data_IF_026688722271
#
_entry.id   IF_026688722271
#
_cell.length_a   1.000
_cell.length_b   1.000
_cell.length_c   1.000
_cell.angle_alpha   90.00
_cell.angle_beta   90.00
_cell.angle_gamma   90.00
#
_symmetry.space_group_name_H-M   'P 1'
#
loop_
_entity.id
_entity.type
_entity.pdbx_description
1 polymer ?
#
# COMPACT_ATOMS: atom_id res chain seq x y z
N UNK A 1 43.26 -1.14 11.76
CA UNK A 1 43.60 -0.08 12.87
C UNK A 1 43.12 1.46 11.93
N UNK A 2 42.40 2.02 11.17
CA UNK A 2 42.74 3.41 10.39
C UNK A 2 41.67 4.09 11.29
N UNK A 3 42.09 5.34 11.57
CA UNK A 3 41.76 6.57 12.30
C UNK A 3 40.89 7.70 11.22
N UNK A 4 39.80 7.36 11.80
CA UNK A 4 38.63 8.74 11.47
C UNK A 4 38.82 10.14 11.25
N UNK A 5 39.14 10.76 10.32
CA UNK A 5 39.95 12.56 10.31
C UNK A 5 38.52 13.06 10.99
N UNK A 6 37.98 13.62 11.94
CA UNK A 6 37.16 14.68 11.98
C UNK A 6 37.11 16.00 11.30
N UNK A 7 36.11 16.68 10.54
CA UNK A 7 36.58 18.32 9.75
C UNK A 7 36.44 18.97 11.18
N UNK A 8 37.37 19.80 11.10
CA UNK A 8 38.06 20.94 12.04
C UNK A 8 36.71 22.33 11.85
N UNK A 9 36.22 22.83 12.80
CA UNK A 9 35.86 24.04 12.62
C UNK A 9 36.51 24.87 13.23
N UNK A 10 36.56 25.93 12.34
CA UNK A 10 37.58 27.15 12.54
C UNK A 10 36.01 28.37 12.91
N UNK A 11 36.54 28.82 14.14
CA UNK A 11 35.94 29.75 15.37
C UNK A 11 36.14 31.23 15.10
N UNK A 12 35.57 31.64 13.74
CA UNK A 12 35.23 33.13 14.01
C UNK A 12 34.42 33.26 12.50
N UNK A 13 33.46 33.94 12.41
CA UNK A 13 32.41 34.86 11.72
C UNK A 13 31.43 35.41 12.28
N UNK A 14 30.87 35.91 13.47
CA UNK A 14 29.83 36.71 13.74
C UNK A 14 29.47 37.59 12.49
N UNK A 15 28.76 37.16 11.31
CA UNK A 15 28.12 38.30 10.96
C UNK A 15 26.53 38.43 11.02
N UNK A 16 25.92 39.27 12.01
CA UNK A 16 24.59 39.44 12.79
C UNK A 16 24.10 40.26 11.41
N UNK A 17 23.64 39.07 10.13
CA UNK A 17 22.61 39.49 9.74
C UNK A 17 21.04 39.90 10.27
N UNK A 18 20.47 40.79 11.27
CA UNK A 18 19.19 40.90 11.47
C UNK A 18 17.81 40.79 10.44
N UNK A 19 17.67 39.28 9.91
CA UNK A 19 16.41 39.13 9.36
C UNK A 19 15.27 38.74 10.22
N UNK A 20 13.74 39.74 11.00
CA UNK A 20 12.83 39.15 11.16
C UNK A 20 12.59 37.77 10.06
N UNK A 21 12.26 35.97 10.54
CA UNK A 21 11.81 35.75 9.92
C UNK A 21 10.26 35.36 10.35
N UNK A 22 8.98 35.48 9.52
CA UNK A 22 7.57 35.42 8.76
C UNK A 22 7.80 33.59 9.61
N UNK A 23 6.60 33.67 11.30
CA UNK A 23 5.27 32.75 11.83
C UNK A 23 5.88 31.96 10.56
N UNK A 24 6.09 30.68 10.51
CA UNK A 24 5.58 29.74 10.45
C UNK A 24 6.59 28.15 10.41
N UNK A 25 6.41 27.32 11.43
CA UNK A 25 8.01 26.16 11.40
C UNK A 25 7.69 25.52 10.55
N UNK A 26 8.93 25.32 9.70
CA UNK A 26 9.65 24.80 8.79
C UNK A 26 8.99 23.44 8.64
N UNK A 27 8.53 22.64 7.03
CA UNK A 27 8.11 21.44 7.27
C UNK A 27 9.42 20.53 7.86
N UNK A 28 9.02 19.23 8.30
CA UNK A 28 10.68 18.62 8.20
C UNK A 28 11.43 18.13 7.22
N UNK A 29 12.39 18.22 7.97
CA UNK A 29 13.61 17.82 7.38
C UNK A 29 14.15 18.95 6.40
N UNK A 30 13.89 20.11 6.70
CA UNK A 30 13.83 21.65 6.40
C UNK A 30 13.64 21.77 5.36
N UNK A 31 12.71 21.09 4.76
CA UNK A 31 11.46 21.35 3.39
C UNK A 31 10.87 22.48 3.30
N UNK A 32 11.26 22.99 2.46
CA UNK A 32 10.59 24.69 1.81
C UNK A 32 9.30 24.78 0.91
N UNK A 33 8.33 25.62 1.07
CA UNK A 33 7.20 25.25 0.28
C UNK A 33 5.90 25.41 0.88
N UNK A 34 4.93 26.07 -0.10
CA UNK A 34 3.66 26.51 0.59
C UNK A 34 2.80 25.02 0.34
N UNK A 35 1.97 24.97 1.19
CA UNK A 35 0.90 23.78 1.36
C UNK A 35 0.39 22.81 0.17
N UNK A 36 0.39 23.53 -1.00
CA UNK A 36 0.14 23.03 -2.27
C UNK A 36 1.05 22.98 -3.60
N UNK A 37 2.58 23.39 -2.55
CA UNK A 37 3.21 22.62 -3.40
C UNK A 37 3.66 21.39 -3.68
N UNK A 38 4.01 20.77 -5.01
CA UNK A 38 4.45 19.56 -5.65
C UNK A 38 5.71 19.50 -5.04
N UNK A 39 6.33 18.08 -4.59
CA UNK A 39 7.81 18.28 -4.62
C UNK A 39 8.52 17.25 -5.75
N UNK A 40 8.83 17.85 -6.14
CA UNK A 40 10.03 16.55 -7.61
C UNK A 40 11.32 16.89 -7.13
N UNK A 41 11.24 15.66 -7.02
CA UNK A 41 13.03 14.53 -7.12
C UNK A 41 13.84 15.65 -7.97
N UNK A 42 15.19 16.07 -7.42
CA UNK A 42 16.26 16.46 -8.06
C UNK A 42 17.12 15.82 -9.15
N UNK A 43 16.93 15.66 -10.56
CA UNK A 43 17.98 14.90 -11.46
C UNK A 43 16.76 13.96 -11.64
N UNK A 44 17.28 13.70 -13.52
CA UNK A 44 17.05 12.76 -13.82
C UNK A 44 16.21 11.37 -13.44
N UNK A 45 17.48 10.62 -13.01
CA UNK A 45 17.50 9.55 -11.80
C UNK A 45 16.86 9.35 -11.04
N UNK A 46 16.80 10.38 -9.89
CA UNK A 46 15.78 10.35 -8.85
C UNK A 46 14.05 10.33 -9.40
N UNK A 47 14.00 11.19 -10.43
CA UNK A 47 12.55 11.25 -11.16
C UNK A 47 12.44 10.00 -11.39
N UNK A 48 12.86 9.21 -12.56
CA UNK A 48 12.86 7.74 -12.92
C UNK A 48 12.33 7.06 -11.25
N UNK A 49 13.39 7.08 -10.35
CA UNK A 49 13.53 6.01 -9.22
C UNK A 49 12.18 6.44 -8.61
N UNK A 50 12.02 7.26 -8.41
CA UNK A 50 10.02 7.96 -8.22
C UNK A 50 9.17 7.51 -8.78
N UNK A 51 9.05 7.70 -10.68
CA UNK A 51 7.97 7.40 -11.15
C UNK A 51 7.83 5.52 -10.55
N UNK A 52 9.11 4.99 -10.60
CA UNK A 52 8.88 3.42 -11.07
C UNK A 52 8.47 2.91 -8.99
N UNK A 53 8.77 3.52 -8.35
CA UNK A 53 7.89 3.62 -6.99
C UNK A 53 6.82 3.55 -6.76
N UNK A 54 6.22 4.58 -7.53
CA UNK A 54 4.68 5.50 -7.79
C UNK A 54 4.13 3.77 -8.28
N UNK A 55 4.81 2.94 -9.40
CA UNK A 55 4.15 2.39 -10.35
C UNK A 55 3.85 0.66 -9.05
N UNK A 56 4.95 0.89 -8.02
CA UNK A 56 4.43 -0.59 -6.64
C UNK A 56 2.98 -0.08 -6.32
N UNK A 57 2.07 -1.08 -6.23
CA UNK A 57 0.98 -1.05 -5.70
C UNK A 57 1.05 -1.53 -4.32
N UNK A 58 0.39 -1.74 -3.62
CA UNK A 58 0.15 -2.12 -2.19
C UNK A 58 0.27 -3.53 -2.41
N UNK A 59 1.21 -4.44 -1.23
CA UNK A 59 1.34 -5.98 -1.07
C UNK A 59 -0.50 -5.96 0.00
N UNK A 60 -1.63 -5.45 -0.77
CA UNK A 60 -2.84 -5.81 -0.19
C UNK A 60 -3.14 -6.91 -0.40
N UNK A 61 -3.39 -8.19 0.36
CA UNK A 61 -3.74 -9.27 0.05
C UNK A 61 -5.63 -9.13 0.25
N UNK A 62 -5.39 -7.97 0.66
CA UNK A 62 -7.32 -8.09 0.99
C UNK A 62 -8.18 -6.37 1.00
N UNK A 63 -9.15 -6.03 0.82
CA UNK A 63 -9.50 -4.70 0.68
C UNK A 63 -11.17 -4.67 0.37
N UNK A 64 -11.96 -3.92 1.26
CA UNK A 64 -13.51 -3.79 0.97
C UNK A 64 -14.18 -2.22 1.63
N UNK A 65 -15.25 -2.30 1.25
CA UNK A 65 -15.86 -1.05 1.34
C UNK A 65 -17.59 -0.96 0.93
N UNK A 66 -17.81 -0.11 1.04
CA UNK A 66 -19.02 0.31 -0.02
C UNK A 66 -18.96 -0.14 -1.20
N UNK A 67 -19.82 -0.75 -2.10
CA UNK A 67 -19.40 -0.96 -3.68
C UNK A 67 -20.34 -0.14 -4.44
N UNK A 68 -19.97 1.11 -4.33
CA UNK A 68 -20.95 2.37 -4.94
C UNK A 68 -20.99 2.53 -6.48
N UNK A 69 -20.54 1.26 -7.15
CA UNK A 69 -20.31 0.63 -8.51
C UNK A 69 -21.24 -0.03 -8.77
N UNK A 70 -21.69 -0.56 -7.47
CA UNK A 70 -22.84 -1.57 -8.08
C UNK A 70 -24.32 -0.66 -7.60
N UNK A 71 -25.84 -1.18 -8.49
CA UNK A 71 -26.51 -0.76 -8.58
C UNK A 71 -27.29 -0.94 -6.66
N UNK A 72 -28.56 -0.87 -6.54
CA UNK A 72 -28.65 -1.60 -4.43
C UNK A 72 -29.74 -2.82 -5.23
N UNK A 73 -30.02 -2.80 -6.17
CA UNK A 73 -30.97 -4.19 -6.73
C UNK A 73 -30.20 -4.61 -7.74
N UNK A 74 -29.74 -6.20 -7.61
CA UNK A 74 -29.15 -6.79 -8.34
C UNK A 74 -30.09 -7.61 -9.20
N UNK A 75 -31.02 -7.53 -9.35
CA UNK A 75 -32.50 -8.23 -9.72
C UNK A 75 -31.77 -9.76 -9.77
N UNK A 76 -31.62 -10.26 -8.55
CA UNK A 76 -31.46 -12.21 -7.99
C UNK A 76 -32.72 -12.92 -8.32
N UNK A 77 -32.60 -13.32 -9.30
CA UNK A 77 -33.38 -14.59 -9.07
C UNK A 77 -32.93 -15.80 -9.08
N UNK A 78 -33.69 -16.53 -8.10
CA UNK A 78 -33.35 -17.69 -8.13
C UNK A 78 -34.27 -19.06 -8.72
N UNK A 79 -34.16 -20.03 -9.68
CA UNK A 79 -35.06 -21.21 -9.78
C UNK A 79 -35.85 -21.77 -9.10
N UNK A 80 -37.00 -22.00 -9.13
CA UNK A 80 -38.46 -22.56 -8.67
C UNK A 80 -39.14 -21.37 -7.80
N UNK A 81 -38.51 -20.16 -7.48
CA UNK A 81 -38.58 -18.99 -6.56
C UNK A 81 -39.54 -18.32 -6.73
N UNK A 82 -38.24 -17.56 -8.23
CA UNK A 82 -38.53 -16.22 -8.79
C UNK A 82 -37.54 -15.18 -8.46
N UNK A 83 -38.12 -14.07 -8.30
CA UNK A 83 -37.15 -12.80 -7.67
C UNK A 83 -37.02 -12.64 -6.03
N UNK A 84 -35.71 -12.54 -6.05
CA UNK A 84 -35.24 -12.30 -4.63
C UNK A 84 -35.48 -10.88 -4.79
N UNK A 85 -36.50 -10.09 -3.11
CA UNK A 85 -36.38 -9.06 -2.87
C UNK A 85 -35.43 -8.82 -1.90
N UNK A 86 -35.04 -7.44 -1.80
CA UNK A 86 -34.39 -6.77 -0.99
C UNK A 86 -34.10 -5.29 -0.18
N UNK A 87 -34.15 -5.03 0.86
CA UNK A 87 -33.42 -5.49 1.66
C UNK A 87 -33.32 -7.31 1.96
N UNK A 88 -32.73 -8.17 2.12
CA UNK A 88 -33.48 -9.65 2.56
C UNK A 88 -33.95 -9.52 3.90
N UNK A 89 -35.05 -10.37 3.97
CA UNK A 89 -35.80 -10.31 4.98
C UNK A 89 -36.62 -12.12 4.97
N UNK A 90 -36.72 -12.45 6.37
CA UNK A 90 -36.72 -14.22 6.43
C UNK A 90 -37.75 -14.36 5.88
N UNK A 91 -39.30 -13.84 5.76
CA UNK A 91 -39.93 -14.91 4.75
C UNK A 91 -39.14 -15.15 3.36
N UNK A 92 -38.47 -14.21 2.80
CA UNK A 92 -37.95 -14.94 1.53
C UNK A 92 -37.08 -15.50 1.87
N UNK A 93 -36.11 -15.79 2.69
CA UNK A 93 -34.90 -16.57 3.27
C UNK A 93 -35.45 -17.83 3.85
N UNK A 94 -36.94 -18.26 4.16
CA UNK A 94 -37.44 -19.81 4.39
C UNK A 94 -37.68 -19.76 2.71
N UNK A 95 -37.91 -19.32 2.20
CA UNK A 95 -38.08 -19.91 0.22
C UNK A 95 -37.07 -20.27 -0.43
N UNK A 96 -35.96 -19.21 -0.03
CA UNK A 96 -34.47 -19.90 -0.28
C UNK A 96 -34.04 -20.69 0.56
N UNK A 97 -34.36 -21.17 1.59
CA UNK A 97 -33.56 -22.79 2.38
C UNK A 97 -34.32 -23.85 1.39
N UNK A 98 -35.70 -23.52 0.55
CA UNK A 98 -36.14 -24.99 -0.14
C UNK A 98 -35.17 -25.38 -1.50
N UNK A 99 -34.42 -24.16 -2.15
CA UNK A 99 -33.16 -24.52 -3.47
C UNK A 99 -31.99 -24.34 -2.57
N UNK A 100 -32.12 -24.12 -1.82
CA UNK A 100 -30.21 -23.98 -0.84
C UNK A 100 -29.77 -25.31 -0.33
N UNK A 101 -28.46 -25.34 -0.51
CA UNK A 101 -27.57 -26.77 -0.08
C UNK A 101 -27.33 -26.16 1.63
N UNK A 102 -28.14 -26.51 2.87
CA UNK A 102 -27.41 -26.08 4.21
C UNK A 102 -25.90 -26.76 3.98
N UNK A 103 -25.01 -25.26 4.81
CA UNK A 103 -23.61 -25.52 4.64
C UNK A 103 -23.45 -26.65 6.52
N UNK A 104 -23.59 -25.59 7.51
CA UNK A 104 -23.34 -25.17 8.58
C UNK A 104 -24.01 -24.59 9.28
N UNK A 105 -24.03 -24.83 10.55
CA UNK A 105 -24.64 -23.47 11.50
C UNK A 105 -25.48 -22.22 10.80
N UNK A 106 -27.05 -23.22 10.14
CA UNK A 106 -27.46 -21.89 9.88
C UNK A 106 -27.11 -21.04 9.05
N UNK A 107 -26.60 -21.67 7.32
CA UNK A 107 -25.75 -21.12 6.53
C UNK A 107 -25.93 -22.16 5.61
N UNK A 108 -26.81 -22.00 4.43
CA UNK A 108 -26.88 -21.95 3.17
C UNK A 108 -26.47 -21.81 1.92
N UNK A 109 -26.20 -22.24 1.16
CA UNK A 109 -25.31 -22.24 -0.25
C UNK A 109 -26.27 -22.09 -1.33
N UNK A 110 -26.81 -21.70 -2.46
CA UNK A 110 -26.89 -21.67 -3.66
C UNK A 110 -25.76 -21.73 -4.75
N UNK A 111 -25.90 -22.66 -5.79
CA UNK A 111 -24.84 -22.56 -6.56
C UNK A 111 -25.33 -21.90 -7.74
N UNK A 112 -24.04 -21.08 -8.08
CA UNK A 112 -24.72 -20.79 -9.20
C UNK A 112 -25.09 -20.41 -10.52
N UNK A 113 -24.89 -21.30 -10.65
CA UNK A 113 -25.90 -22.69 -11.99
C UNK A 113 -27.52 -22.38 -11.64
N UNK A 114 -28.15 -21.79 -10.07
CA UNK A 114 -29.69 -21.95 -10.10
C UNK A 114 -29.81 -20.56 -10.00
N UNK A 115 -29.05 -19.30 -10.12
CA UNK A 115 -29.57 -18.11 -10.12
C UNK A 115 -28.70 -17.60 -11.13
N UNK A 116 -30.20 -16.19 -11.41
CA UNK A 116 -29.49 -15.23 -12.53
C UNK A 116 -29.79 -13.80 -12.18
N UNK A 117 -28.93 -13.00 -12.76
CA UNK A 117 -28.70 -11.69 -12.43
C UNK A 117 -29.66 -11.08 -13.40
N UNK A 118 -30.56 -10.44 -12.91
CA UNK A 118 -31.61 -9.83 -14.31
C UNK A 118 -31.30 -8.73 -14.28
N UNK A 119 -30.73 -7.83 -13.54
CA UNK A 119 -30.32 -6.26 -13.32
C UNK A 119 -29.26 -6.23 -14.77
N UNK A 120 -29.17 -5.61 -16.06
CA UNK A 120 -27.76 -5.37 -16.76
C UNK A 120 -27.17 -4.47 -16.26
N UNK A 121 -27.48 -3.32 -15.48
CA UNK A 121 -26.78 -2.60 -14.44
C UNK A 121 -25.79 -3.41 -13.66
N UNK A 122 -26.62 -4.48 -13.12
CA UNK A 122 -25.30 -5.12 -12.12
C UNK A 122 -24.45 -6.02 -12.94
N UNK A 123 -24.42 -6.48 -14.12
CA UNK A 123 -23.73 -6.87 -14.77
C UNK A 123 -22.50 -6.00 -15.30
N UNK A 124 -22.85 -4.91 -15.83
CA UNK A 124 -21.80 -3.59 -15.91
C UNK A 124 -21.32 -3.25 -14.34
N UNK A 125 -22.25 -3.27 -13.56
CA UNK A 125 -21.22 -2.43 -12.19
C UNK A 125 -20.35 -3.62 -11.66
N UNK A 126 -20.46 -4.62 -12.26
CA UNK A 126 -19.46 -5.81 -11.43
C UNK A 126 -18.39 -5.85 -12.68
N UNK A 127 -18.56 -5.75 -13.81
CA UNK A 127 -17.75 -5.94 -14.72
C UNK A 127 -16.24 -4.15 -14.55
N UNK A 128 -17.12 -3.15 -13.86
CA UNK A 128 -16.45 -1.67 -13.58
C UNK A 128 -15.59 -2.10 -12.24
N UNK A 129 -16.25 -3.21 -11.47
CA UNK A 129 -15.38 -3.31 -10.24
C UNK A 129 -14.76 -4.60 -10.40
N UNK A 130 -14.42 -4.87 -11.25
CA UNK A 130 -13.60 -6.08 -12.02
C UNK A 130 -12.24 -5.25 -12.66
N UNK A 131 -12.15 -4.24 -12.96
CA UNK A 131 -11.19 -3.56 -13.74
C UNK A 131 -11.06 -2.41 -12.80
N UNK A 132 -11.20 -1.95 -11.59
CA UNK A 132 -10.88 -1.96 -10.70
C UNK A 132 -10.08 -2.37 -9.62
N UNK A 133 -10.38 -3.40 -9.74
CA UNK A 133 -10.18 -4.75 -8.66
C UNK A 133 -8.54 -5.25 -9.36
N UNK A 134 -8.87 -5.51 -10.66
CA UNK A 134 -7.44 -6.21 -11.32
C UNK A 134 -6.87 -4.67 -11.67
N UNK A 135 -6.88 -3.28 -11.16
CA UNK A 135 -5.75 -2.52 -11.45
C UNK A 135 -5.51 -2.70 -10.41
N UNK A 136 -6.05 -2.43 -8.89
CA UNK A 136 -5.68 -2.69 -7.28
C UNK A 136 -4.66 -3.83 -7.12
N UNK A 137 -4.82 -4.70 -8.21
CA UNK A 137 -4.14 -6.22 -7.81
C UNK A 137 -3.10 -6.68 -8.52
N UNK A 138 -2.90 -5.04 -9.84
CA UNK A 138 -1.27 -5.08 -10.48
C UNK A 138 -1.81 -5.93 -11.89
N UNK A 139 -3.26 -6.36 -11.99
CA UNK A 139 -3.57 -6.46 -13.06
C UNK A 139 -3.82 -5.37 -14.50
N UNK A 140 -3.25 -4.57 -14.47
CA UNK A 140 -3.58 -3.38 -14.99
C UNK A 140 -3.57 -3.84 -16.63
N UNK A 141 -4.64 -3.26 -17.29
CA UNK A 141 -4.74 -3.56 -19.05
C UNK A 141 -4.98 -5.21 -19.04
N UNK A 142 -5.72 -5.74 -18.18
CA UNK A 142 -6.04 -7.08 -18.15
C UNK A 142 -7.37 -7.43 -17.88
N UNK A 143 -8.24 -7.79 -18.59
CA UNK A 143 -9.57 -7.95 -18.12
C UNK A 143 -9.48 -9.70 -17.65
N UNK A 144 -9.73 -8.94 -16.26
CA UNK A 144 -10.44 -10.33 -15.32
C UNK A 144 -11.59 -10.78 -15.67
N UNK A 145 -11.93 -12.20 -15.48
CA UNK A 145 -13.25 -12.86 -15.63
C UNK A 145 -13.70 -12.79 -14.73
N UNK A 146 -14.93 -12.21 -14.42
CA UNK A 146 -16.05 -12.52 -12.91
C UNK A 146 -16.57 -13.58 -13.31
N UNK A 147 -16.49 -14.63 -12.63
CA UNK A 147 -17.49 -15.75 -12.68
C UNK A 147 -17.93 -16.15 -11.02
N UNK A 148 -19.44 -15.91 -10.88
CA UNK A 148 -20.18 -16.67 -9.74
C UNK A 148 -20.26 -17.76 -9.46
N UNK A 149 -19.90 -17.84 -8.86
CA UNK A 149 -19.26 -19.71 -8.00
C UNK A 149 -20.43 -19.93 -6.80
N UNK A 150 -21.01 -19.05 -6.43
CA UNK A 150 -22.43 -19.44 -5.26
C UNK A 150 -22.65 -18.42 -4.62
N UNK A 151 -24.22 -18.70 -3.80
CA UNK A 151 -24.71 -17.25 -3.12
C UNK A 151 -24.68 -17.90 -1.87
N UNK A 152 -24.05 -17.28 -1.15
CA UNK A 152 -24.49 -17.57 0.59
C UNK A 152 -25.08 -17.00 1.38
N UNK A 153 -26.11 -17.71 2.11
CA UNK A 153 -27.22 -17.35 3.13
C UNK A 153 -26.97 -17.46 4.52
N UNK A 154 -26.72 -16.30 4.90
CA UNK A 154 -26.33 -16.72 6.97
C UNK A 154 -27.55 -16.30 7.77
N UNK A 155 -28.26 -17.41 8.23
CA UNK A 155 -29.57 -16.70 9.65
C UNK A 155 -29.08 -16.20 10.74
N UNK A 156 -29.68 -16.07 11.68
CA UNK A 156 -29.31 -16.08 12.97
C UNK A 156 -29.00 -17.30 13.84
N UNK A 157 -27.35 -16.66 14.12
CA UNK A 157 -26.41 -18.13 14.30
C UNK A 157 -25.76 -18.48 13.75
N UNK A 158 -25.67 -18.55 12.12
CA UNK A 158 -25.14 -18.59 11.70
C UNK A 158 -23.46 -18.15 11.04
N UNK A 159 -22.62 -18.95 10.31
CA UNK A 159 -21.43 -18.68 10.38
C UNK A 159 -20.66 -19.50 9.17
N UNK A 160 -19.58 -18.54 8.53
CA UNK A 160 -18.95 -19.34 7.32
C UNK A 160 -17.30 -19.82 8.12
N UNK A 161 -17.12 -21.20 8.48
CA UNK A 161 -15.72 -21.94 8.52
C UNK A 161 -14.89 -21.37 8.11
N UNK A 162 -13.75 -21.62 8.50
CA UNK A 162 -12.72 -20.92 7.38
C UNK A 162 -11.85 -22.29 7.36
N UNK A 163 -12.05 -21.99 6.11
CA UNK A 163 -11.57 -23.24 5.13
C UNK A 163 -10.35 -22.60 4.47
N UNK A 164 -9.24 -23.70 4.49
CA UNK A 164 -8.07 -23.66 4.05
C UNK A 164 -8.23 -23.08 2.58
N UNK A 165 -6.91 -22.05 2.14
CA UNK A 165 -7.18 -21.20 0.86
C UNK A 165 -7.06 -22.74 -0.02
N UNK A 166 -8.54 -23.00 -0.79
CA UNK A 166 -7.85 -23.64 -2.58
C UNK A 166 -7.58 -22.89 -3.13
N UNK A 167 -6.25 -22.53 -3.67
CA UNK A 167 -6.51 -22.09 -5.19
C UNK A 167 -6.84 -22.82 -6.01
N UNK A 168 -7.88 -22.17 -6.85
CA UNK A 168 -8.57 -23.21 -8.18
C UNK A 168 -7.79 -22.46 -9.21
N UNK A 169 -7.48 -23.09 -10.15
CA UNK A 169 -7.27 -23.07 -11.47
C UNK A 169 -6.30 -21.78 -11.58
N UNK A 170 -7.05 -20.63 -12.62
CA UNK A 170 -6.35 -19.23 -12.66
C UNK A 170 -7.04 -18.60 -11.68
N UNK A 171 -7.26 -18.78 -10.70
CA UNK A 171 -8.15 -17.69 -10.06
C UNK A 171 -6.64 -16.53 -9.10
N UNK A 172 -7.08 -15.45 -9.19
CA UNK A 172 -6.34 -14.14 -9.25
C UNK A 172 -6.62 -14.16 -7.47
N UNK A 173 -8.33 -13.78 -7.88
CA UNK A 173 -8.72 -13.01 -6.43
C UNK A 173 -10.19 -13.54 -6.45
N UNK A 174 -11.00 -13.43 -5.01
CA UNK A 174 -12.23 -13.77 -4.49
C UNK A 174 -13.31 -12.60 -4.46
N UNK A 175 -13.66 -12.07 -5.00
CA UNK A 175 -14.78 -10.99 -4.47
C UNK A 175 -16.07 -11.26 -4.10
N UNK A 176 -16.40 -11.24 -2.58
CA UNK A 176 -17.59 -11.15 -1.98
C UNK A 176 -18.57 -9.68 -2.27
N UNK A 177 -19.26 -10.44 -2.87
CA UNK A 177 -20.44 -8.95 -2.97
C UNK A 177 -21.62 -9.31 -2.22
N UNK A 178 -22.20 -8.27 -1.09
CA UNK A 178 -23.18 -8.61 -0.25
C UNK A 178 -23.92 -7.55 -0.66
N UNK A 179 -25.67 -7.83 -1.47
CA UNK A 179 -26.31 -6.89 -1.57
C UNK A 179 -26.92 -6.77 -0.37
N UNK A 180 -28.21 -5.49 -0.38
CA UNK A 180 -28.65 -4.95 0.89
C UNK A 180 -29.51 -5.98 2.00
N UNK A 181 -29.32 -6.10 2.88
CA UNK A 181 -29.07 -7.24 3.82
C UNK A 181 -29.66 -6.89 5.54
N UNK A 182 -30.46 -6.84 6.55
CA UNK A 182 -30.88 -6.25 7.46
C UNK A 182 -30.12 -7.53 8.44
N UNK A 183 -29.16 -7.19 9.00
CA UNK A 183 -28.21 -8.34 9.97
C UNK A 183 -27.38 -7.83 11.07
N UNK A 184 -27.44 -8.26 11.92
CA UNK A 184 -25.70 -7.51 12.92
C UNK A 184 -25.19 -9.07 13.47
N UNK A 185 -24.09 -8.73 13.55
CA UNK A 185 -22.81 -9.69 13.67
C UNK A 185 -22.40 -9.95 12.38
N UNK A 186 -21.95 -11.56 11.95
CA UNK A 186 -21.54 -11.53 10.53
C UNK A 186 -20.41 -10.95 10.02
N UNK A 187 -19.17 -10.44 11.10
CA UNK A 187 -17.92 -9.84 9.89
C UNK A 187 -17.68 -10.89 9.67
N UNK A 188 -16.80 -9.92 8.35
CA UNK A 188 -15.55 -11.35 7.44
C UNK A 188 -14.55 -10.58 7.67
N UNK A 189 -13.99 -12.00 8.06
CA UNK A 189 -12.13 -12.00 7.84
C UNK A 189 -11.78 -12.59 7.25
N UNK A 190 -10.84 -11.92 6.93
CA UNK A 190 -9.38 -12.29 5.75
C UNK A 190 -8.09 -12.78 6.39
N UNK A 191 -7.54 -13.61 6.19
CA UNK A 191 -6.16 -14.30 7.12
C UNK A 191 -5.38 -14.57 5.58
N UNK A 192 -4.26 -14.02 5.47
CA UNK A 192 -3.14 -14.99 4.33
C UNK A 192 -2.87 -15.93 4.86
N UNK A 193 -2.35 -17.16 3.96
CA UNK A 193 -1.59 -18.48 4.66
C UNK A 193 -0.31 -18.08 5.18
N UNK A 194 0.15 -17.96 6.54
CA UNK A 194 0.60 -18.60 7.43
C UNK A 194 1.35 -16.64 7.99
N UNK A 195 -0.31 -16.49 7.69
CA UNK A 195 -0.09 -15.01 8.90
C UNK A 195 -0.62 -15.01 9.90
N UNK A 196 0.66 -14.74 10.77
CA UNK A 196 -0.91 -14.66 12.68
C UNK A 196 -1.90 -13.16 12.67
N UNK A 197 -2.07 -12.11 12.06
CA UNK A 197 -2.77 -11.29 11.74
C UNK A 197 -3.82 -11.36 10.65
N UNK A 198 -5.29 -10.98 11.22
CA UNK A 198 -6.33 -11.03 10.43
C UNK A 198 -6.99 -9.80 10.11
N UNK A 199 -7.85 -9.72 9.16
CA UNK A 199 -8.59 -8.09 8.63
C UNK A 199 -9.95 -8.52 8.53
N UNK A 200 -10.19 -7.23 9.55
CA UNK A 200 -12.27 -7.58 10.10
C UNK A 200 -12.74 -6.69 9.25
N UNK A 201 -13.59 -7.03 8.15
CA UNK A 201 -14.78 -5.87 7.84
C UNK A 201 -16.07 -6.35 8.08
N UNK A 202 -16.58 -4.96 8.67
CA UNK A 202 -17.74 -4.70 9.48
C UNK A 202 -18.82 -3.98 8.38
N UNK A 203 -19.64 -5.41 7.66
CA UNK A 203 -20.19 -5.35 6.93
C UNK A 203 -22.07 -5.54 7.52
N UNK A 204 -21.97 -5.39 8.61
CA UNK A 204 -23.68 -5.40 9.17
C UNK A 204 -23.87 -4.20 9.69
N UNK A 205 -23.18 -2.98 9.19
CA UNK A 205 -23.30 -1.54 9.78
C UNK A 205 -24.78 -1.24 9.47
N UNK A 206 -24.81 0.11 9.58
CA UNK A 206 -26.64 0.92 9.14
C UNK A 206 -26.50 0.72 7.79
N UNK A 207 -25.42 0.89 7.14
CA UNK A 207 -25.62 0.96 5.48
C UNK A 207 -25.92 0.05 4.90
N UNK A 208 -25.61 -1.51 5.28
CA UNK A 208 -26.04 -2.57 4.79
C UNK A 208 -27.47 -3.21 4.92
N UNK A 209 -28.53 -2.50 5.13
CA UNK A 209 -30.24 -2.21 4.45
C UNK A 209 -30.12 -1.88 3.35
N UNK A 210 -29.14 -0.78 2.82
CA UNK A 210 -29.83 0.01 1.71
C UNK A 210 -28.43 0.38 0.90
N UNK A 211 -27.57 -0.70 0.78
CA UNK A 211 -26.39 -0.69 0.20
C UNK A 211 -25.45 -2.04 0.39
N UNK A 212 -25.35 -2.41 -1.69
CA UNK A 212 -23.91 -2.93 -1.76
C UNK A 212 -22.86 -2.69 -0.61
N UNK A 213 -22.34 -3.69 -0.37
CA UNK A 213 -20.61 -4.02 -0.17
C UNK A 213 -20.14 -5.04 -0.35
N UNK A 214 -18.77 -4.78 -0.61
CA UNK A 214 -17.98 -5.90 -1.12
C UNK A 214 -16.32 -5.79 -0.28
N UNK A 215 -16.01 -7.25 -0.67
CA UNK A 215 -14.88 -7.44 -0.13
C UNK A 215 -14.11 -8.66 -0.88
N UNK A 216 -12.67 -7.96 -1.20
CA UNK A 216 -12.22 -8.88 -2.05
C UNK A 216 -11.07 -9.45 -1.26
N UNK A 217 -10.04 -10.62 -1.29
CA UNK A 217 -9.37 -11.29 -1.07
C UNK A 217 -8.48 -12.24 -1.99
N UNK A 218 -7.27 -11.97 -2.33
CA UNK A 218 -5.95 -12.08 -3.39
C UNK A 218 -6.45 -14.15 -3.35
N UNK A 219 -6.01 -14.78 -4.37
CA UNK A 219 -5.99 -16.26 -4.23
C UNK A 219 -4.80 -16.58 -3.15
N UNK A 220 -4.56 -17.75 -2.50
CA UNK A 220 -4.07 -18.00 -0.87
C UNK A 220 -4.37 -17.47 0.13
N UNK A 221 -5.55 -16.60 0.05
CA UNK A 221 -5.83 -16.23 1.64
C UNK A 221 -7.07 -16.97 1.50
N UNK A 222 -7.31 -17.12 3.14
CA UNK A 222 -8.67 -17.42 3.36
C UNK A 222 -9.56 -16.60 4.41
N UNK A 223 -10.77 -17.17 4.23
CA UNK A 223 -11.75 -16.16 4.73
C UNK A 223 -12.95 -16.98 5.69
N UNK A 224 -13.26 -16.26 6.87
CA UNK A 224 -14.47 -17.13 7.32
C UNK A 224 -15.49 -15.62 7.86
N UNK A 225 -16.43 -16.23 8.14
CA UNK A 225 -17.73 -15.39 8.20
C UNK A 225 -17.85 -15.03 9.52
N UNK A 226 -18.16 -14.30 11.08
CA UNK A 226 -18.14 -14.51 11.86
C UNK A 226 -19.63 -14.83 12.57
N UNK A 227 -20.31 -15.16 13.53
CA UNK A 227 -21.53 -15.80 13.76
C UNK A 227 -22.56 -14.53 13.59
N UNK A 228 -23.79 -14.57 12.63
CA UNK A 228 -24.78 -13.48 12.64
C UNK A 228 -25.42 -13.72 13.87
N UNK A 229 -25.48 -12.47 14.77
CA UNK A 229 -26.51 -12.30 16.16
C UNK A 229 -27.92 -12.44 15.51
N UNK A 230 -28.26 -11.29 14.69
CA UNK A 230 -30.26 -10.94 14.34
C UNK A 230 -29.92 -10.74 12.77
N UNK A 231 -30.59 -11.28 12.39
CA UNK A 231 -31.36 -10.96 10.73
C UNK A 231 -30.65 -12.13 9.98
N UNK A 232 -30.71 -11.55 8.80
CA UNK A 232 -30.04 -12.42 7.17
C UNK A 232 -29.32 -11.64 6.32
N UNK A 233 -28.25 -12.24 6.19
CA UNK A 233 -27.09 -12.13 5.86
C UNK A 233 -27.19 -12.53 4.02
N UNK A 234 -26.61 -12.09 2.94
CA UNK A 234 -26.81 -12.73 1.60
C UNK A 234 -25.63 -12.21 0.98
N UNK A 235 -24.76 -13.23 0.91
CA UNK A 235 -23.25 -12.36 -0.29
C UNK A 235 -23.37 -13.36 -1.68
N UNK A 236 -22.90 -12.55 -2.64
CA UNK A 236 -22.32 -13.53 -3.92
C UNK A 236 -21.00 -14.14 -3.63
N UNK A 237 -20.57 -15.08 -4.12
CA UNK A 237 -19.08 -15.20 -3.75
C UNK A 237 -18.71 -15.46 -5.66
N UNK A 238 -17.84 -14.48 -6.15
CA UNK A 238 -17.45 -14.12 -7.64
C UNK A 238 -15.70 -14.78 -7.22
N UNK A 239 -15.05 -15.65 -8.42
CA UNK A 239 -13.97 -15.92 -8.51
C UNK A 239 -13.40 -14.62 -9.50
N UNK A 240 -12.27 -14.09 -9.28
CA UNK A 240 -11.34 -13.32 -10.55
C UNK A 240 -10.64 -14.35 -11.71
N UNK A 241 -10.94 -14.45 -12.51
CA UNK A 241 -9.67 -15.48 -13.22
C UNK A 241 -9.35 -14.62 -14.36
N UNK A 242 -7.71 -14.90 -14.44
CA UNK A 242 -6.67 -15.06 -15.04
C UNK A 242 -7.23 -15.57 -16.74
N UNK A 243 -7.55 -14.46 -17.80
CA UNK A 243 -7.57 -15.05 -19.62
C UNK A 243 -6.65 -16.04 -19.94
N UNK A 244 -6.90 -17.16 -20.11
CA UNK A 244 -6.42 -17.93 -21.00
C UNK A 244 -4.91 -17.85 -21.41
N UNK A 245 -4.96 -16.60 -22.18
CA UNK A 245 -3.73 -16.26 -22.30
C UNK A 245 -2.96 -15.41 -21.75
N UNK A 246 -2.96 -15.08 -20.71
CA UNK A 246 -1.75 -14.16 -19.75
C UNK A 246 -1.46 -15.26 -18.94
N UNK A 247 -0.01 -15.21 -18.54
CA UNK A 247 0.90 -16.33 -17.88
C UNK A 247 0.44 -16.52 -16.33
N UNK A 248 0.38 -17.38 -16.10
CA UNK A 248 -0.03 -17.58 -14.48
C UNK A 248 0.90 -16.87 -13.75
N UNK A 249 1.79 -16.60 -13.94
CA UNK A 249 3.25 -15.84 -13.08
C UNK A 249 3.53 -14.61 -13.76
N UNK A 250 2.07 -13.90 -14.54
CA UNK A 250 2.46 -12.47 -15.13
C UNK A 250 2.86 -11.63 -14.05
N UNK A 251 2.28 -11.62 -12.60
CA UNK A 251 2.48 -10.91 -11.77
C UNK A 251 4.02 -10.61 -11.45
N UNK A 252 4.69 -12.23 -11.16
CA UNK A 252 5.89 -11.92 -10.88
C UNK A 252 7.04 -11.55 -12.01
N UNK A 253 6.73 -12.02 -12.87
CA UNK A 253 7.45 -11.73 -14.06
C UNK A 253 7.31 -10.22 -14.26
N UNK A 254 5.94 -9.31 -14.10
CA UNK A 254 5.69 -7.59 -14.18
C UNK A 254 6.88 -7.26 -13.50
N UNK A 255 6.76 -7.91 -11.73
CA UNK A 255 7.70 -7.73 -11.06
C UNK A 255 9.07 -7.64 -11.17
N UNK A 256 9.57 -8.64 -11.72
CA UNK A 256 10.71 -9.16 -11.95
C UNK A 256 11.24 -7.88 -12.59
N UNK A 257 10.56 -7.78 -13.82
CA UNK A 257 10.72 -6.51 -15.17
C UNK A 257 11.07 -5.27 -14.33
N UNK A 258 9.78 -4.52 -13.74
CA UNK A 258 9.85 -3.54 -12.65
C UNK A 258 11.21 -3.42 -12.08
N UNK A 259 11.62 -4.44 -11.51
CA UNK A 259 12.82 -4.49 -10.35
C UNK A 259 13.94 -4.36 -10.71
N UNK A 260 13.79 -4.76 -12.23
CA UNK A 260 15.40 -4.77 -13.52
C UNK A 260 14.95 -3.57 -14.08
N UNK A 261 14.40 -3.21 -14.17
CA UNK A 261 14.19 -1.68 -14.29
C UNK A 261 14.69 -0.37 -13.47
N UNK A 262 14.08 -0.63 -12.07
CA UNK A 262 14.32 0.14 -10.67
C UNK A 262 16.17 -0.45 -10.69
N UNK A 263 16.77 -1.56 -10.39
CA UNK A 263 18.27 -1.67 -10.63
C UNK A 263 19.25 -1.25 -11.23
N UNK A 264 18.28 -0.88 -12.56
CA UNK A 264 19.33 -0.43 -13.93
C UNK A 264 18.76 1.39 -13.29
N UNK A 265 17.96 1.65 -12.99
CA UNK A 265 17.96 3.35 -12.46
C UNK A 265 18.40 3.50 -11.19
N UNK A 266 18.60 2.41 -9.98
CA UNK A 266 19.41 2.58 -8.98
C UNK A 266 21.48 2.55 -9.19
N UNK A 267 21.63 1.72 -10.37
CA UNK A 267 22.88 1.77 -11.01
C UNK A 267 23.62 3.14 -11.01
N UNK A 268 22.96 3.77 -11.74
CA UNK A 268 22.74 5.12 -12.32
C UNK A 268 23.00 6.08 -11.42
N UNK A 269 22.70 6.50 -9.73
CA UNK A 269 23.11 6.89 -8.70
C UNK A 269 24.82 7.06 -8.63
N UNK A 270 24.97 8.20 -9.03
CA UNK A 270 26.83 8.47 -8.32
C UNK A 270 27.13 7.48 -7.08
N UNK A 271 28.20 6.51 -7.06
CA UNK A 271 28.44 6.03 -5.74
C UNK A 271 29.22 7.06 -4.94
N UNK A 272 28.82 6.70 -3.53
CA UNK A 272 29.49 7.41 -2.51
C UNK A 272 30.99 7.51 -2.36
N UNK A 273 31.58 8.16 -1.20
CA UNK A 273 33.00 8.37 -1.50
C UNK A 273 33.86 7.48 -1.31
N UNK A 274 33.67 5.60 -1.65
CA UNK A 274 34.56 4.83 -1.92
C UNK A 274 34.86 4.17 -3.16
N UNK A 275 34.13 4.66 -4.14
CA UNK A 275 34.72 4.21 -5.36
C UNK A 275 35.33 5.19 -6.21
N UNK A 276 36.58 6.02 -5.14
CA UNK A 276 37.47 6.95 -5.87
C UNK A 276 38.82 5.80 -6.62
N UNK A 277 38.80 4.39 -6.19
CA UNK A 277 39.50 3.74 -6.23
C UNK A 277 39.38 2.79 -7.64
N UNK A 278 38.52 3.19 -8.50
CA UNK A 278 38.22 2.36 -9.84
C UNK A 278 37.87 2.72 -11.02
N UNK A 279 39.02 3.70 -11.29
CA UNK A 279 38.95 4.67 -12.77
C UNK A 279 40.28 3.58 -13.35
N UNK A 280 39.86 2.99 -14.06
CA UNK A 280 40.92 2.56 -15.08
C UNK A 280 41.73 4.10 -15.74
N UNK A 281 42.71 4.24 -15.58
CA UNK A 281 43.31 5.13 -16.59
C UNK A 281 43.42 5.26 -17.95
N UNK A 282 42.73 5.36 -19.00
CA UNK A 282 42.47 5.28 -20.27
C UNK A 282 43.26 7.07 -20.46
N UNK A 283 44.31 6.63 -20.89
CA UNK A 283 45.08 8.11 -21.37
C UNK A 283 44.48 9.00 -22.40
N UNK A 284 43.96 10.12 -22.82
CA UNK A 284 43.68 10.82 -23.55
C UNK A 284 44.18 12.38 -23.85
N UNK A 285 45.24 12.78 -24.29
CA UNK A 285 45.86 13.96 -23.93
C UNK A 285 45.00 15.58 -24.52
N UNK A 286 44.79 16.22 -23.08
CA UNK A 286 44.38 17.68 -23.51
C UNK A 286 43.58 18.46 -23.61
N UNK A 287 42.82 19.27 -23.52
CA UNK A 287 42.91 20.15 -23.25
C UNK A 287 42.52 21.45 -22.26
N UNK A 288 42.74 22.37 -21.87
CA UNK A 288 42.40 22.74 -20.22
C UNK A 288 41.67 24.26 -20.86
N UNK A 289 40.47 24.89 -21.38
CA UNK A 289 39.81 25.99 -21.30
C UNK A 289 38.10 25.90 -20.48
N UNK A 290 38.21 26.43 -19.71
CA UNK A 290 37.01 27.01 -19.11
C UNK A 290 35.55 26.37 -19.28
N UNK A 291 35.43 25.23 -19.21
CA UNK A 291 33.64 25.45 -18.52
C UNK A 291 33.35 25.15 -16.97
N UNK A 292 33.06 25.94 -16.44
CA UNK A 292 32.80 26.15 -15.07
C UNK A 292 30.97 25.55 -15.25
N UNK A 293 31.59 24.54 -15.62
CA UNK A 293 29.79 24.23 -15.16
C UNK A 293 29.44 23.41 -13.44
N UNK A 294 28.66 23.94 -13.53
CA UNK A 294 28.22 24.38 -11.57
C UNK A 294 28.74 22.31 -11.37
N UNK A 295 29.31 22.57 -11.10
CA UNK A 295 29.85 21.09 -10.07
C UNK A 295 28.90 20.88 -8.54
N UNK A 296 27.42 21.30 -8.73
CA UNK A 296 27.10 20.48 -7.64
C UNK A 296 27.32 19.00 -6.81
N UNK A 297 27.97 18.86 -6.05
CA UNK A 297 28.67 18.24 -5.07
C UNK A 297 27.94 17.24 -4.40
N UNK A 298 27.55 15.85 -5.31
CA UNK A 298 27.82 14.69 -4.94
C UNK A 298 27.89 14.27 -3.26
N UNK A 299 26.87 13.82 -3.17
CA UNK A 299 26.41 12.62 -2.27
C UNK A 299 25.03 13.11 -1.45
N UNK A 300 23.83 12.75 -2.54
CA UNK A 300 22.53 13.37 -2.70
C UNK A 300 21.92 11.99 -1.50
N UNK A 301 21.20 12.33 -0.57
CA UNK A 301 20.47 11.46 0.47
C UNK A 301 19.43 11.36 -0.44
N UNK A 302 18.81 10.34 -1.60
CA UNK A 302 17.33 10.13 -1.36
C UNK A 302 16.41 9.69 -0.44
N UNK A 303 15.59 10.93 -0.19
CA UNK A 303 14.47 10.39 0.86
C UNK A 303 12.98 9.91 0.41
N UNK A 304 12.38 8.83 1.36
CA UNK A 304 11.29 8.70 0.69
C UNK A 304 9.87 8.79 2.23
N UNK A 305 9.19 9.92 1.83
CA UNK A 305 8.42 9.84 3.10
C UNK A 305 6.99 8.48 3.19
N UNK A 306 7.09 7.99 4.27
CA UNK A 306 6.39 6.58 4.06
C UNK A 306 4.75 7.01 4.31
N UNK A 307 3.97 6.56 3.80
CA UNK A 307 2.57 6.82 4.03
C UNK A 307 1.45 6.50 4.83
N UNK A 308 2.13 5.45 5.98
CA UNK A 308 1.16 5.44 7.00
C UNK A 308 2.43 6.46 8.27
N UNK A 309 1.46 6.33 9.22
CA UNK A 309 2.02 6.68 10.22
C UNK A 309 2.61 5.41 11.19
N UNK A 310 3.70 4.91 10.96
CA UNK A 310 4.38 4.32 11.94
C UNK A 310 4.87 4.50 13.58
N UNK A 311 4.01 4.79 14.59
CA UNK A 311 3.65 5.16 15.81
C UNK A 311 5.92 4.14 16.06
N UNK A 312 5.69 4.43 17.28
CA UNK A 312 7.01 4.00 18.30
C UNK A 312 7.30 1.88 17.84
N UNK A 313 6.26 1.70 17.08
CA UNK A 313 7.40 0.39 16.41
C UNK A 313 8.17 -0.15 15.86
N UNK A 314 8.56 1.31 14.88
CA UNK A 314 10.28 1.16 13.96
C UNK A 314 11.03 1.23 15.18
N UNK A 315 10.72 1.03 16.94
CA UNK A 315 12.02 1.22 17.65
C UNK A 315 11.87 -0.24 18.25
N UNK A 316 11.05 -1.22 17.90
CA UNK A 316 11.46 -2.73 17.99
C UNK A 316 11.90 -3.24 17.24
N UNK A 317 12.26 -4.95 17.83
CA UNK A 317 13.15 -5.55 16.81
C UNK A 317 12.89 -6.14 15.51
N UNK A 318 11.39 -5.58 15.13
CA UNK A 318 10.72 -5.59 13.84
C UNK A 318 10.96 -4.83 12.44
N UNK A 319 11.67 -3.57 13.01
CA UNK A 319 12.59 -2.78 11.72
C UNK A 319 11.51 -2.86 10.85
N UNK A 320 12.04 -3.17 9.56
CA UNK A 320 11.15 -3.09 8.23
C UNK A 320 9.98 -3.91 7.83
N UNK A 321 10.11 -4.92 8.90
CA UNK A 321 8.95 -5.65 8.58
C UNK A 321 7.76 -5.25 9.28
N UNK A 322 7.98 -4.06 9.82
CA UNK A 322 6.81 -3.69 10.38
C UNK A 322 6.05 -2.38 9.84
N UNK A 323 6.88 -2.25 8.43
CA UNK A 323 5.99 -1.56 7.16
C UNK A 323 4.87 -2.40 6.95
N UNK A 324 3.52 -1.97 6.14
CA UNK A 324 2.44 -2.59 5.77
C UNK A 324 1.67 -1.94 4.86
N UNK A 325 0.74 -2.55 4.14
CA UNK A 325 0.89 -1.64 2.78
C UNK A 325 1.51 -1.27 1.70
N UNK A 326 1.62 -0.25 1.36
CA UNK A 326 1.90 0.06 -0.03
C UNK A 326 3.76 0.47 0.33
N UNK A 327 3.88 1.31 1.80
CA UNK A 327 5.38 1.37 2.21
C UNK A 327 6.07 -0.38 2.64
N UNK A 328 5.32 -0.88 2.80
CA UNK A 328 5.89 -2.12 3.18
C UNK A 328 6.53 -2.82 1.20
N UNK A 329 5.73 -3.09 0.43
CA UNK A 329 5.55 -3.08 -0.92
C UNK A 329 6.43 -2.18 -1.48
N UNK A 330 7.41 -1.20 -1.58
CA UNK A 330 7.62 0.22 -2.13
C UNK A 330 9.14 -0.46 -1.62
N UNK A 331 9.33 -0.95 -0.47
CA UNK A 331 10.33 -0.84 0.78
C UNK A 331 11.08 -2.66 0.29
N UNK A 332 10.02 -2.92 -0.06
CA UNK A 332 10.45 -4.68 -0.28
C UNK A 332 10.81 -4.74 -1.95
N UNK A 333 10.46 -3.84 -2.60
CA UNK A 333 10.57 -3.91 -4.50
C UNK A 333 12.27 -2.81 -4.31
N UNK A 334 12.36 -1.83 -3.66
CA UNK A 334 13.63 -1.46 -3.18
C UNK A 334 14.80 -2.13 -3.11
N UNK A 335 14.73 -3.36 -1.83
CA UNK A 335 15.33 -4.41 -1.73
C UNK A 335 15.57 -5.51 -2.64
N UNK A 336 14.44 -5.75 -3.50
CA UNK A 336 14.80 -6.61 -4.53
C UNK A 336 15.50 -6.25 -5.56
N UNK A 337 15.24 -5.01 -5.93
CA UNK A 337 16.04 -4.08 -7.13
C UNK A 337 17.77 -3.97 -6.86
N UNK A 338 17.31 -3.36 -5.30
CA UNK A 338 19.23 -3.65 -4.97
C UNK A 338 19.91 -4.84 -4.24
N UNK A 339 19.17 -5.77 -4.54
CA UNK A 339 20.01 -6.92 -4.28
C UNK A 339 20.37 -7.48 -5.93
N UNK A 340 20.17 -6.68 -6.88
CA UNK A 340 20.26 -6.99 -8.35
C UNK A 340 21.81 -6.42 -8.64
N UNK A 341 22.02 -5.26 -7.56
CA UNK A 341 22.83 -4.69 -7.81
C UNK A 341 24.87 -5.14 -7.63
N UNK A 342 25.84 -5.13 -7.90
CA UNK A 342 26.84 -5.54 -7.54
C UNK A 342 27.41 -5.31 -6.19
N UNK A 343 27.75 -5.96 -5.25
CA UNK A 343 27.98 -5.79 -4.04
C UNK A 343 28.24 -4.22 -3.44
N UNK A 344 29.63 -3.79 -4.25
CA UNK A 344 29.64 -2.40 -4.12
C UNK A 344 28.72 -0.63 -4.71
N UNK A 345 27.95 -1.44 -5.19
CA UNK A 345 26.99 -0.48 -6.00
C UNK A 345 25.53 -0.30 -4.76
N UNK A 346 25.51 -1.39 -4.11
CA UNK A 346 24.11 -1.88 -3.36
C UNK A 346 24.15 -0.90 -2.35
N UNK A 347 22.77 0.07 -2.57
CA UNK A 347 22.02 1.09 -1.41
C UNK A 347 22.42 0.77 -0.20
N UNK A 348 22.54 1.57 1.06
CA UNK A 348 22.33 1.52 2.12
C UNK A 348 20.92 1.84 2.74
N UNK A 349 20.34 1.33 3.52
CA UNK A 349 18.43 1.87 3.77
C UNK A 349 18.74 2.20 5.64
N UNK A 350 18.22 3.13 5.49
CA UNK A 350 17.56 3.94 7.22
C UNK A 350 16.63 4.56 7.09
N UNK A 351 16.02 4.48 8.36
CA UNK A 351 14.48 5.05 8.58
C UNK A 351 14.89 6.10 9.52
N UNK A 352 14.25 7.81 9.14
CA UNK A 352 14.20 9.11 9.73
C UNK A 352 13.17 9.79 10.30
N UNK A 353 13.11 9.35 11.82
CA UNK A 353 11.98 10.06 12.16
C UNK A 353 12.41 11.50 12.76
N UNK A 354 12.05 12.28 12.50
CA UNK A 354 11.97 13.80 12.98
C UNK A 354 10.48 14.65 13.49
N UNK A 355 11.39 15.18 15.21
CA UNK A 355 10.48 15.59 16.45
C UNK A 355 10.89 16.96 16.04
N UNK A 356 9.64 18.21 16.34
CA UNK A 356 10.50 19.35 16.92
C UNK A 356 10.75 19.75 18.31
N UNK A 357 11.96 19.89 18.92
CA UNK A 357 11.82 20.67 20.49
C UNK A 357 12.08 21.84 20.15
N UNK A 358 11.59 22.22 21.69
CA UNK A 358 11.34 23.92 21.91
C UNK A 358 12.14 24.37 22.97
N UNK A 359 13.42 24.49 22.59
CA UNK A 359 14.10 25.26 23.76
C UNK A 359 14.65 26.99 24.45
N UNK A 360 14.21 27.41 24.97
CA UNK A 360 14.63 28.68 25.52
C UNK A 360 14.58 29.61 24.33
N UNK A 361 13.36 29.40 23.82
CA UNK A 361 12.76 30.77 22.30
C UNK A 361 12.79 30.09 21.26
N UNK A 362 14.09 28.70 21.00
CA UNK A 362 14.27 28.28 19.70
C UNK A 362 13.20 27.08 19.53
N UNK A 363 13.13 26.90 18.01
CA UNK A 363 12.26 25.78 17.59
C UNK A 363 13.41 24.74 17.02
N UNK A 364 14.16 23.42 17.22
CA UNK A 364 14.87 22.81 16.98
C UNK A 364 14.44 21.13 16.31
N UNK A 365 14.60 20.87 14.95
CA UNK A 365 14.02 20.09 14.68
C UNK A 365 15.79 18.62 14.78
N UNK A 366 14.98 17.67 15.79
CA UNK A 366 15.62 16.51 15.92
C UNK A 366 15.43 15.28 14.99
N UNK A 367 16.83 15.00 14.35
CA UNK A 367 16.23 13.49 13.49
C UNK A 367 16.57 12.24 14.38
N UNK A 368 16.15 11.39 14.48
CA UNK A 368 16.43 9.73 14.98
C UNK A 368 16.72 8.84 13.81
N UNK A 369 17.96 8.25 13.59
CA UNK A 369 18.17 7.60 12.38
C UNK A 369 17.92 5.73 12.93
N UNK A 370 17.79 5.08 12.38
CA UNK A 370 17.62 3.91 12.59
C UNK A 370 18.10 2.95 11.20
N UNK A 371 18.06 1.90 11.50
CA UNK A 371 18.97 0.86 10.41
C UNK A 371 17.54 0.03 10.09
N UNK A 372 17.62 -0.48 8.90
CA UNK A 372 16.30 -1.26 8.58
C UNK A 372 16.21 -2.47 9.39
N UNK A 373 16.91 -3.05 10.62
CA UNK A 373 16.25 -3.24 11.84
C UNK A 373 16.01 -2.95 12.87
N UNK A 374 15.59 -1.79 12.79
CA UNK A 374 15.24 -0.53 14.03
C UNK A 374 16.34 -0.50 14.98
N UNK A 375 17.83 -0.68 15.10
CA UNK A 375 18.72 -0.54 16.04
C UNK A 375 19.06 0.72 15.65
N UNK A 376 19.11 1.84 16.69
CA UNK A 376 19.31 3.18 16.40
C UNK A 376 20.72 3.50 15.64
N UNK A 377 20.89 4.28 15.01
CA UNK A 377 22.42 4.44 14.17
C UNK A 377 23.25 5.70 15.15
N UNK A 378 24.31 5.34 15.57
CA UNK A 378 25.26 6.28 15.93
C UNK A 378 24.91 6.26 17.62
N UNK A 379 24.82 7.64 18.62
CA UNK A 379 25.22 7.72 20.13
C UNK A 379 23.99 7.83 20.32
N UNK A 380 22.28 7.79 19.05
CA UNK A 380 21.34 8.63 19.68
C UNK A 380 20.97 10.23 20.21
N UNK A 381 22.44 10.56 20.08
CA UNK A 381 21.97 12.25 19.69
C UNK A 381 21.56 12.87 18.73
N UNK A 382 20.33 13.43 18.40
CA UNK A 382 19.90 13.59 17.34
C UNK A 382 21.04 14.98 16.83
N UNK A 383 20.92 14.40 15.27
CA UNK A 383 21.79 15.60 14.63
C UNK A 383 20.86 16.76 14.14
N UNK A 384 21.40 18.11 13.76
CA UNK A 384 21.28 18.80 13.15
C UNK A 384 21.34 18.29 11.47
N UNK A 385 20.43 18.67 10.56
CA UNK A 385 20.80 18.32 9.25
C UNK A 385 21.23 19.87 8.56
N UNK A 386 22.53 19.29 7.68
CA UNK A 386 23.42 20.64 7.44
C UNK A 386 23.08 20.78 5.47
N UNK A 387 22.48 19.51 4.98
CA UNK A 387 21.79 19.64 3.61
C UNK A 387 20.73 19.21 3.58
N UNK A 388 19.66 19.59 2.53
CA UNK A 388 18.32 19.04 2.39
C UNK A 388 18.16 17.70 1.50
N UNK A 389 17.71 16.62 1.79
CA UNK A 389 17.54 15.54 1.05
C UNK A 389 16.75 16.23 -0.17
N UNK A 390 16.76 14.63 -1.27
CA UNK A 390 16.16 14.61 -2.25
C UNK A 390 15.18 14.03 -2.42
N UNK A 391 13.48 14.57 -2.20
CA UNK A 391 12.44 13.75 -1.59
C UNK A 391 12.01 13.08 -2.82
N UNK A 392 11.93 11.86 -3.15
CA UNK A 392 11.29 10.97 -3.73
C UNK A 392 9.19 10.95 -3.52
N UNK A 393 8.62 11.69 -4.68
CA UNK A 393 7.48 11.70 -4.25
C UNK A 393 6.48 10.72 -5.19
N UNK A 394 6.91 9.56 -4.86
CA UNK A 394 5.91 8.61 -6.09
C UNK A 394 4.40 8.68 -6.01
N UNK A 395 3.35 9.08 -5.52
CA UNK A 395 2.10 9.63 -5.71
C UNK A 395 1.84 11.39 -5.97
N UNK A 396 2.39 12.18 -6.36
CA UNK A 396 2.78 12.89 -6.68
C UNK A 396 1.95 14.37 -6.16
N UNK A 397 1.53 13.97 -4.23
CA UNK A 397 1.39 14.30 -3.39
C UNK A 397 2.23 15.97 -3.32
N UNK A 398 0.63 16.88 -2.82
CA UNK A 398 1.61 17.85 -2.30
C UNK A 398 1.99 18.10 -0.85
N UNK A 399 2.65 19.17 -0.25
CA UNK A 399 3.45 19.38 0.78
C UNK A 399 2.53 18.96 2.10
N UNK A 400 0.88 19.77 1.94
CA UNK A 400 0.00 19.27 2.95
C UNK A 400 -0.50 18.04 3.02
N UNK A 401 -0.37 16.83 1.93
CA UNK A 401 -0.54 15.83 1.66
C UNK A 401 0.23 14.88 2.28
N UNK A 402 1.60 15.03 2.19
CA UNK A 402 2.33 14.52 2.20
C UNK A 402 3.04 14.70 3.86
N UNK A 403 2.50 15.51 4.58
CA UNK A 403 2.92 15.89 6.20
C UNK A 403 1.22 15.68 6.70
N UNK A 404 0.23 15.90 6.41
CA UNK A 404 -0.91 16.12 6.57
C UNK A 404 -1.40 15.25 7.73
N UNK A 405 -1.27 14.47 7.54
CA UNK A 405 -1.18 12.93 8.20
C UNK A 405 -0.89 12.79 9.67
N UNK A 406 0.91 13.48 9.25
CA UNK A 406 1.48 13.19 10.39
C UNK A 406 1.52 15.00 11.23
N UNK A 407 0.65 14.72 11.93
CA UNK A 407 0.08 15.99 12.81
C UNK A 407 0.55 15.77 13.97
N UNK A 408 0.93 17.34 14.04
CA UNK A 408 1.71 17.66 15.66
C UNK A 408 1.44 17.41 16.86
N UNK A 409 2.53 17.19 17.56
CA UNK A 409 2.32 16.73 18.65
C UNK A 409 1.64 17.72 19.68
N UNK A 410 0.16 18.30 19.82
CA UNK A 410 -0.24 19.06 20.74
C UNK A 410 0.58 19.05 21.82
N UNK A 411 1.64 19.87 22.33
CA UNK A 411 1.63 19.48 24.07
C UNK A 411 0.79 20.71 24.65
N UNK A 412 -0.17 20.17 25.46
CA UNK A 412 -0.49 20.83 26.61
C UNK A 412 0.12 21.96 27.24
#
# INVERSE_FOLDING_TARGET
MGRIHRPSIDSSEIVSCCHTPSIDPPWPFNMKGEPSDVPVPKGKVAQQISDLLGQVQNDEFCFGGLAYLLPVLPGLKVSNIGTVSFPLRGEMVEQLKLQAREEQFQSWTIPASQVAMQNPEWGSGIAVLCAFIAEKLGYKDIALLPRLTRVLVCGPGGCVERLPAVVTGRCVATPVVQPPSEYTGGDLLVSRAGAKNEVRYELGNTAAAFRPHYVVYTAGSSCCVERVTAGYRIAMVYQLLLPAQVPFDWCKRARLALSGELAAALKQLKAGPDDIGAIEEEPYPGNPENDTSDTGDDDEILAFVLSNSYNRMLSYKDGWEALSGVDRARFQFLKDANSLLPPGKQLSFYFANSHFTTELTKTKEVVVWRSITGAVAGNGSGTALSKPFNFLNPDDESLSQLWGQHQKVDYA
#
